data_IF_452138166880
#
_entry.id   IF_452138166880
#
_cell.length_a   1.000
_cell.length_b   1.000
_cell.length_c   1.000
_cell.angle_alpha   90.00
_cell.angle_beta   90.00
_cell.angle_gamma   90.00
#
_symmetry.space_group_name_H-M   'P 1'
#
loop_
_entity.id
_entity.type
_entity.pdbx_description
1 polymer ?
#
# COMPACT_ATOMS: atom_id res chain seq x y z
N UNK A 1 -24.96 -22.38 -0.45
CA UNK A 1 -24.14 -20.84 -0.92
C UNK A 1 -22.73 -21.13 -0.90
N UNK A 2 -22.19 -20.97 -2.10
CA UNK A 2 -20.69 -21.44 -2.69
C UNK A 2 -20.33 -19.85 -1.97
N UNK A 3 -19.22 -19.88 -0.91
CA UNK A 3 -18.61 -18.69 -0.81
C UNK A 3 -17.30 -18.09 -1.54
N UNK A 4 -16.97 -16.89 -1.00
CA UNK A 4 -15.90 -16.52 -1.67
C UNK A 4 -14.50 -17.01 -1.92
N UNK A 5 -14.06 -17.64 -1.07
CA UNK A 5 -13.07 -18.49 -1.54
C UNK A 5 -13.34 -19.96 -2.26
N UNK A 6 -14.44 -20.96 -2.23
CA UNK A 6 -14.54 -21.83 -2.95
C UNK A 6 -14.63 -21.20 -4.42
N UNK A 7 -15.43 -19.88 -4.47
CA UNK A 7 -15.30 -19.91 -6.31
C UNK A 7 -14.00 -19.41 -6.90
N UNK A 8 -13.23 -19.00 -5.88
CA UNK A 8 -11.86 -18.52 -6.61
C UNK A 8 -10.84 -19.80 -6.90
N UNK A 9 -11.39 -20.89 -5.77
CA UNK A 9 -10.71 -21.94 -5.75
C UNK A 9 -10.65 -22.66 -6.89
N UNK A 10 -12.21 -22.46 -7.59
CA UNK A 10 -12.63 -23.33 -8.38
C UNK A 10 -12.06 -22.82 -9.69
N UNK A 11 -11.72 -21.52 -9.36
CA UNK A 11 -10.98 -21.01 -10.81
C UNK A 11 -9.48 -20.74 -10.93
N UNK A 12 -8.81 -22.36 -10.14
CA UNK A 12 -7.97 -22.50 -9.97
C UNK A 12 -6.29 -21.99 -9.37
N UNK A 13 -6.66 -20.97 -8.64
CA UNK A 13 -6.20 -20.34 -7.88
C UNK A 13 -5.69 -21.41 -6.35
N UNK A 14 -4.69 -20.84 -6.00
CA UNK A 14 -4.34 -21.24 -4.36
C UNK A 14 -4.32 -20.56 -3.80
N UNK A 15 -5.50 -20.43 -2.93
CA UNK A 15 -5.91 -19.78 -2.05
C UNK A 15 -5.22 -18.85 -0.99
N UNK A 16 -4.86 -20.47 -0.62
CA UNK A 16 -3.91 -19.96 1.05
C UNK A 16 -2.79 -19.18 0.47
N UNK A 17 -1.97 -19.61 -0.61
CA UNK A 17 -1.14 -18.97 -1.12
C UNK A 17 -1.39 -17.53 -1.34
N UNK A 18 -2.79 -17.18 -2.70
CA UNK A 18 -2.57 -15.54 -1.83
C UNK A 18 -2.94 -15.16 -1.40
N UNK A 19 -3.68 -15.85 0.12
CA UNK A 19 -3.59 -15.11 1.20
C UNK A 19 -2.58 -15.01 1.87
N UNK A 20 -1.28 -15.69 1.91
CA UNK A 20 -0.27 -15.54 2.73
C UNK A 20 0.69 -14.38 1.72
N UNK A 21 0.15 -13.94 0.45
CA UNK A 21 0.98 -12.83 -0.21
C UNK A 21 -0.08 -11.52 -0.29
N UNK A 22 -1.24 -11.84 0.27
CA UNK A 22 -2.33 -10.77 0.76
C UNK A 22 -1.35 -10.07 1.94
N UNK A 23 -1.57 -11.12 3.07
CA UNK A 23 -1.03 -11.12 4.68
C UNK A 23 0.48 -10.21 4.32
N UNK A 24 0.96 -10.50 3.70
CA UNK A 24 2.86 -10.45 3.33
C UNK A 24 2.52 -8.42 3.00
N UNK A 25 1.84 -8.41 2.00
CA UNK A 25 1.18 -7.08 1.91
C UNK A 25 1.15 -6.14 2.57
N UNK A 26 0.32 -6.83 3.36
CA UNK A 26 -0.61 -5.60 3.93
C UNK A 26 0.20 -5.49 5.25
N UNK A 27 1.17 -6.53 5.84
CA UNK A 27 2.33 -5.93 6.44
C UNK A 27 2.98 -4.90 6.33
N UNK A 28 3.43 -5.05 5.00
CA UNK A 28 4.31 -3.70 4.50
C UNK A 28 3.78 -2.90 4.34
N UNK A 29 2.27 -2.47 4.12
CA UNK A 29 1.47 -1.07 3.82
C UNK A 29 1.75 -0.68 5.40
N UNK A 30 1.08 -1.85 6.27
CA UNK A 30 1.09 -0.88 7.89
C UNK A 30 2.67 -0.80 8.51
N UNK A 31 3.71 -1.16 7.62
CA UNK A 31 4.50 -1.03 8.11
C UNK A 31 5.24 0.14 7.69
N UNK A 32 4.54 0.19 6.04
CA UNK A 32 5.16 2.31 5.84
C UNK A 32 4.40 2.65 6.39
N UNK A 33 2.85 2.99 6.84
CA UNK A 33 2.15 3.57 7.59
C UNK A 33 3.02 4.65 9.31
N UNK A 34 3.23 3.60 9.51
CA UNK A 34 4.33 3.56 10.94
C UNK A 34 5.36 4.15 10.44
N UNK A 35 6.66 3.76 9.53
CA UNK A 35 7.65 4.83 9.06
C UNK A 35 7.11 6.15 9.01
N UNK A 36 6.31 6.45 7.82
CA UNK A 36 6.07 7.84 7.39
C UNK A 36 5.50 8.54 8.83
N UNK A 37 4.70 7.87 9.48
CA UNK A 37 4.43 8.82 10.68
C UNK A 37 5.32 9.33 11.33
N UNK A 38 6.40 8.07 11.92
CA UNK A 38 8.02 8.73 12.32
C UNK A 38 8.40 10.14 11.99
N UNK A 39 8.78 9.72 9.81
CA UNK A 39 8.81 10.86 9.44
C UNK A 39 8.80 11.89 9.52
N UNK A 40 7.56 11.94 9.82
CA UNK A 40 6.71 13.50 9.52
C UNK A 40 6.60 14.35 10.41
N UNK A 41 6.78 13.61 12.07
CA UNK A 41 6.83 14.00 13.10
C UNK A 41 8.09 14.10 13.71
N UNK A 42 9.28 13.75 13.24
CA UNK A 42 10.47 13.78 13.77
C UNK A 42 10.98 14.64 12.98
N UNK A 43 11.77 15.62 13.33
CA UNK A 43 12.33 17.11 13.02
C UNK A 43 13.75 16.28 12.45
N UNK A 44 13.75 15.46 12.56
CA UNK A 44 15.45 14.15 11.79
C UNK A 44 15.83 14.79 10.08
N UNK A 45 16.04 15.54 9.77
CA UNK A 45 16.40 15.29 8.15
C UNK A 45 15.45 16.59 7.12
N UNK A 46 14.44 16.05 7.09
CA UNK A 46 13.13 17.28 5.95
C UNK A 46 12.95 18.24 6.58
N UNK A 47 13.54 19.62 6.38
CA UNK A 47 13.38 21.09 6.86
C UNK A 47 12.33 21.32 5.75
N UNK A 48 12.43 20.36 4.35
CA UNK A 48 11.52 20.37 3.54
C UNK A 48 10.03 20.90 3.40
N UNK A 49 9.13 21.73 3.89
CA UNK A 49 7.84 21.18 4.19
C UNK A 49 6.63 20.30 2.48
N UNK A 50 7.30 20.68 1.59
CA UNK A 50 6.85 19.65 0.58
C UNK A 50 6.84 18.60 0.48
N UNK A 51 8.31 18.14 0.86
CA UNK A 51 8.65 16.62 1.13
C UNK A 51 7.86 16.56 1.86
N UNK A 52 7.88 16.91 3.06
CA UNK A 52 6.47 16.40 4.35
C UNK A 52 5.50 16.18 4.00
N UNK A 53 5.13 17.24 3.32
CA UNK A 53 3.26 16.65 2.87
C UNK A 53 3.29 15.53 1.52
N UNK A 54 4.44 15.07 0.73
CA UNK A 54 4.38 14.01 -0.16
C UNK A 54 3.96 13.02 1.00
N UNK A 55 4.95 12.86 1.91
CA UNK A 55 4.78 11.47 2.88
C UNK A 55 4.08 11.14 3.52
N UNK A 56 3.20 12.87 4.09
CA UNK A 56 1.68 12.36 5.02
C UNK A 56 1.05 11.95 3.76
N UNK A 57 0.56 12.16 2.49
CA UNK A 57 0.21 11.86 1.27
C UNK A 57 -0.04 9.91 0.96
N UNK A 58 1.72 9.97 1.07
CA UNK A 58 1.83 8.87 0.69
C UNK A 58 1.13 7.55 2.15
N UNK A 59 1.60 8.17 3.29
CA UNK A 59 0.83 7.38 4.35
C UNK A 59 -0.16 7.25 4.56
N UNK A 60 -1.13 8.09 4.24
CA UNK A 60 -2.68 8.40 3.87
C UNK A 60 -3.22 6.82 3.26
N UNK A 61 -2.24 7.27 2.03
CA UNK A 61 -2.77 5.94 0.78
C UNK A 61 -2.27 4.75 1.64
N UNK A 62 -1.36 4.30 1.71
CA UNK A 62 -0.59 2.90 2.83
C UNK A 62 -1.73 2.50 3.61
N UNK A 63 -2.65 3.80 4.68
CA UNK A 63 -3.23 2.77 5.35
C UNK A 63 -4.82 2.67 4.43
N UNK A 64 -4.93 3.74 3.40
CA UNK A 64 -6.02 2.94 2.81
C UNK A 64 -5.95 1.41 1.92
N UNK A 65 -4.36 1.09 1.26
CA UNK A 65 -3.62 0.11 1.10
C UNK A 65 -4.34 -1.32 2.00
N UNK A 66 -3.74 -0.66 3.32
CA UNK A 66 -4.07 -1.96 3.85
C UNK A 66 -5.56 -2.09 4.58
N UNK A 67 -5.97 -1.43 4.86
CA UNK A 67 -7.33 -1.38 5.21
C UNK A 67 -7.98 -2.30 4.23
N UNK A 68 -8.11 -2.14 2.23
CA UNK A 68 -8.23 -3.00 1.65
C UNK A 68 -7.67 -4.03 1.74
N UNK A 69 -6.53 -4.61 1.73
CA UNK A 69 -6.27 -5.77 1.57
C UNK A 69 -6.73 -6.60 2.71
N UNK A 70 -6.70 -5.90 4.02
CA UNK A 70 -7.13 -6.99 5.26
C UNK A 70 -8.91 -7.06 4.96
N UNK A 71 -9.65 -6.56 4.15
CA UNK A 71 -11.00 -6.48 3.79
C UNK A 71 -10.83 -8.04 3.01
N UNK A 72 -10.23 -7.75 2.11
CA UNK A 72 -9.84 -9.00 1.11
C UNK A 72 -9.13 -10.39 1.32
N UNK A 73 -8.39 -10.39 2.22
CA UNK A 73 -7.54 -11.94 3.19
C UNK A 73 -9.35 -12.30 3.69
N UNK A 74 -10.09 -11.32 4.68
CA UNK A 74 -11.00 -11.75 5.32
C UNK A 74 -12.51 -12.56 4.52
N UNK A 75 -12.23 -11.79 3.37
CA UNK A 75 -13.34 -12.23 2.66
C UNK A 75 -12.76 -13.63 1.72
N UNK A 76 -11.92 -13.94 2.05
CA UNK A 76 -11.08 -15.19 0.95
C UNK A 76 -11.13 -16.46 2.66
N UNK A 77 -11.40 -16.14 3.30
CA UNK A 77 -11.48 -16.94 4.87
C UNK A 77 -10.17 -16.68 5.41
N UNK A 78 -9.41 -16.26 5.17
CA UNK A 78 -8.51 -16.07 5.76
C UNK A 78 -8.20 -14.79 7.15
N UNK A 79 -7.26 -15.07 7.84
CA UNK A 79 -6.95 -14.66 9.05
C UNK A 79 -5.71 -13.83 9.11
N UNK A 80 -5.46 -13.13 10.32
CA UNK A 80 -4.23 -12.41 10.88
C UNK A 80 -3.36 -12.99 11.71
N UNK A 81 -2.13 -13.20 12.29
CA UNK A 81 -1.76 -13.76 13.31
C UNK A 81 -2.46 -12.40 14.71
N UNK A 82 -2.55 -13.03 15.89
CA UNK A 82 -3.33 -12.04 16.65
C UNK A 82 -2.10 -11.47 17.16
N UNK A 83 -0.93 -11.56 17.21
CA UNK A 83 0.19 -11.05 17.64
C UNK A 83 0.98 -9.95 16.59
N UNK A 84 0.88 -8.71 16.91
CA UNK A 84 1.50 -7.48 16.24
C UNK A 84 3.08 -7.81 15.11
N UNK A 85 3.84 -9.03 16.21
CA UNK A 85 5.78 -8.65 16.04
C UNK A 85 5.32 -10.04 14.88
N UNK A 86 4.00 -11.13 15.06
CA UNK A 86 4.07 -11.97 14.05
C UNK A 86 3.81 -11.59 12.98
N UNK A 87 2.32 -10.74 13.05
CA UNK A 87 2.29 -10.18 11.70
C UNK A 87 2.82 -9.60 11.12
N UNK A 88 3.66 -8.51 11.76
CA UNK A 88 4.69 -7.79 10.82
C UNK A 88 5.57 -8.17 9.97
N UNK A 89 6.20 -9.81 11.03
CA UNK A 89 7.49 -10.42 10.94
C UNK A 89 8.93 -9.82 10.44
N UNK A 90 10.02 -10.31 10.68
CA UNK A 90 10.96 -9.55 10.97
C UNK A 90 11.55 -9.26 9.21
N UNK A 91 10.65 -9.44 7.88
CA UNK A 91 10.83 -9.08 6.85
C UNK A 91 10.76 -7.70 6.52
N UNK A 92 9.25 -7.34 7.24
CA UNK A 92 8.99 -5.83 7.02
C UNK A 92 9.15 -4.24 7.43
N UNK A 93 9.40 -5.35 9.14
CA UNK A 93 9.82 -4.16 9.49
C UNK A 93 11.40 -3.66 9.11
N UNK A 94 10.87 -2.52 8.30
CA UNK A 94 12.08 -1.72 7.72
C UNK A 94 12.72 -0.64 8.99
N UNK A 95 14.16 -0.70 9.28
CA UNK A 95 14.50 0.29 10.25
C UNK A 95 13.45 1.87 10.01
N UNK A 96 13.06 2.73 10.66
CA UNK A 96 12.25 3.94 10.56
C UNK A 96 13.53 4.87 10.11
N UNK A 97 14.74 4.56 10.47
CA UNK A 97 15.73 5.36 10.21
C UNK A 97 16.32 5.05 8.67
N UNK A 98 17.18 6.10 8.30
CA UNK A 98 18.16 5.77 6.63
C UNK A 98 18.88 4.86 7.56
N UNK A 99 19.85 4.34 6.44
CA UNK A 99 21.39 3.67 6.55
C UNK A 99 22.34 5.12 6.78
N UNK A 100 23.20 4.46 7.80
CA UNK A 100 23.54 6.20 8.28
C UNK A 100 24.93 6.22 6.81
N UNK A 101 25.23 5.06 5.95
CA UNK A 101 26.04 5.50 4.95
C UNK A 101 25.09 5.47 3.31
N UNK A 102 23.57 6.22 3.83
CA UNK A 102 22.93 6.67 2.55
C UNK A 102 23.34 8.04 2.47
N UNK A 103 23.63 8.03 0.95
CA UNK A 103 23.62 9.34 0.22
C UNK A 103 23.01 10.65 0.34
N UNK A 104 21.65 10.35 0.16
CA UNK A 104 20.46 10.81 0.09
C UNK A 104 19.18 9.92 0.83
N UNK A 105 18.44 10.51 1.92
CA UNK A 105 17.33 10.02 2.43
C UNK A 105 16.12 9.85 1.42
N UNK A 106 16.37 10.71 0.53
CA UNK A 106 15.07 10.82 -0.16
C UNK A 106 15.02 10.03 -1.62
N UNK A 107 16.73 9.65 -2.14
CA UNK A 107 16.66 8.43 -3.34
C UNK A 107 16.53 7.19 -2.36
N UNK A 108 16.53 6.98 -1.00
CA UNK A 108 16.23 5.82 -0.80
C UNK A 108 14.81 5.42 0.19
N UNK A 109 13.95 6.68 0.01
CA UNK A 109 12.63 6.56 -0.48
C UNK A 109 11.98 6.04 -1.83
N UNK A 110 12.54 6.67 -2.31
CA UNK A 110 12.51 6.13 -4.08
C UNK A 110 12.64 4.63 -4.31
N UNK A 111 13.60 4.08 -3.52
CA UNK A 111 14.41 2.85 -3.89
C UNK A 111 13.01 1.77 -3.06
N UNK A 112 12.94 2.28 -1.98
CA UNK A 112 11.70 1.48 -1.13
C UNK A 112 10.47 1.55 -1.33
N UNK A 113 9.67 2.47 -2.27
CA UNK A 113 8.78 3.27 -2.75
C UNK A 113 8.85 1.92 -4.01
N UNK A 114 10.36 2.07 -5.10
CA UNK A 114 10.19 0.96 -6.13
C UNK A 114 9.92 -0.28 -5.69
N UNK A 115 10.97 -0.73 -4.77
CA UNK A 115 10.60 -2.30 -4.12
C UNK A 115 8.91 -2.66 -4.03
N UNK A 116 8.41 -1.69 -3.14
CA UNK A 116 7.23 -1.89 -2.77
C UNK A 116 6.20 -2.22 -3.66
N UNK A 117 6.32 -1.53 -4.93
CA UNK A 117 5.59 -1.69 -6.50
C UNK A 117 5.78 -3.49 -6.71
N UNK A 118 7.05 -4.13 -7.11
CA UNK A 118 6.94 -5.23 -7.09
C UNK A 118 6.23 -6.68 -6.79
N UNK A 119 5.60 -6.54 -5.70
CA UNK A 119 4.67 -7.13 -5.06
C UNK A 119 3.11 -7.57 -5.38
N UNK A 120 2.84 -6.38 -6.06
CA UNK A 120 1.69 -5.96 -6.38
C UNK A 120 1.59 -6.51 -8.17
N UNK A 121 2.97 -6.64 -8.51
CA UNK A 121 3.19 -7.40 -10.35
C UNK A 121 2.83 -8.70 -10.42
N UNK A 122 3.40 -9.78 -9.13
CA UNK A 122 3.38 -10.88 -8.68
C UNK A 122 1.68 -11.18 -7.96
N UNK A 123 0.87 -10.40 -7.28
CA UNK A 123 -0.53 -10.80 -7.18
C UNK A 123 -1.53 -10.42 -8.42
N UNK A 124 -0.96 -9.27 -9.08
CA UNK A 124 -1.53 -9.63 -10.25
C UNK A 124 -1.53 -10.65 -11.58
N UNK A 125 -0.59 -11.14 -11.32
CA UNK A 125 0.21 -12.25 -12.13
C UNK A 125 -0.43 -13.46 -11.72
N UNK A 126 -0.76 -13.47 -10.95
CA UNK A 126 -1.36 -15.18 -9.55
C UNK A 126 -3.32 -15.04 -9.66
N UNK A 127 -3.64 -13.22 -10.27
CA UNK A 127 -4.97 -13.60 -9.92
C UNK A 127 -5.78 -13.07 -11.44
N UNK A 128 -5.58 -12.83 -12.17
CA UNK A 128 -5.66 -12.16 -13.55
C UNK A 128 -6.55 -13.55 -14.33
N UNK A 129 -7.34 -13.31 -14.85
CA UNK A 129 -8.73 -14.01 -15.17
C UNK A 129 -9.54 -15.12 -14.32
N UNK A 130 -9.01 -15.15 -13.08
CA UNK A 130 -9.28 -15.93 -12.34
C UNK A 130 -9.84 -15.69 -11.12
N UNK A 131 -8.98 -14.27 -10.44
CA UNK A 131 -10.05 -13.41 -9.34
C UNK A 131 -9.77 -11.94 -9.39
N UNK A 132 -10.98 -11.92 -10.67
CA UNK A 132 -10.82 -10.38 -11.01
C UNK A 132 -11.01 -9.40 -9.68
N UNK A 133 -11.56 -9.62 -8.77
CA UNK A 133 -11.50 -8.98 -7.35
C UNK A 133 -10.12 -8.61 -6.97
N UNK A 134 -9.75 -9.44 -6.58
CA UNK A 134 -7.98 -9.25 -5.87
C UNK A 134 -7.33 -8.61 -7.23
N UNK A 135 -7.23 -8.88 -8.77
CA UNK A 135 -6.51 -8.47 -9.36
C UNK A 135 -6.74 -6.88 -9.64
N UNK A 136 -8.47 -6.49 -9.50
CA UNK A 136 -8.14 -4.95 -9.93
C UNK A 136 -8.11 -4.26 -8.49
N UNK A 137 -8.11 -5.20 -7.17
CA UNK A 137 -7.70 -4.28 -6.13
C UNK A 137 -6.19 -4.88 -5.65
N UNK A 138 -5.39 -5.65 -6.55
CA UNK A 138 -4.17 -5.38 -6.85
C UNK A 138 -3.33 -4.37 -7.25
N UNK A 139 -4.02 -4.26 -8.88
CA UNK A 139 -3.48 -3.55 -9.90
C UNK A 139 -3.86 -1.55 -9.62
N UNK A 140 -4.73 -1.59 -8.55
CA UNK A 140 -5.21 -0.09 -8.38
C UNK A 140 -4.19 0.21 -7.49
N UNK A 141 -3.67 -0.82 -6.27
CA UNK A 141 -3.06 -0.27 -5.27
C UNK A 141 -1.14 0.03 -5.57
N UNK A 142 -0.93 -0.89 -6.91
CA UNK A 142 -0.10 -0.85 -8.19
C UNK A 142 0.10 0.54 -8.74
N UNK A 143 -1.19 0.89 -8.97
CA UNK A 143 -1.20 2.39 -9.67
C UNK A 143 -0.58 3.19 -8.80
N UNK A 144 -1.44 3.25 -7.30
CA UNK A 144 -1.18 4.24 -6.28
C UNK A 144 0.87 4.51 -6.18
N UNK A 145 0.92 3.68 -5.56
CA UNK A 145 2.29 3.21 -5.53
C UNK A 145 3.06 3.67 -6.48
N UNK A 146 3.05 3.69 -7.69
CA UNK A 146 3.59 4.27 -9.02
C UNK A 146 3.52 5.61 -9.26
N UNK A 147 2.45 6.18 -8.80
CA UNK A 147 2.45 7.56 -8.52
C UNK A 147 3.06 8.03 -7.22
N UNK A 148 3.63 7.07 -6.06
CA UNK A 148 4.19 7.51 -5.06
C UNK A 148 5.72 7.87 -5.61
N UNK A 149 6.38 6.85 -5.96
CA UNK A 149 7.49 6.87 -6.91
C UNK A 149 7.68 8.29 -7.50
N UNK A 150 6.56 8.82 -8.45
CA UNK A 150 6.84 9.61 -9.23
C UNK A 150 6.56 10.89 -8.82
N UNK A 151 5.81 10.93 -7.69
CA UNK A 151 6.20 12.01 -6.75
C UNK A 151 7.28 12.43 -5.95
N UNK A 152 7.97 11.29 -5.77
CA UNK A 152 9.43 11.47 -4.84
C UNK A 152 10.22 11.87 -6.01
N UNK A 153 10.27 11.14 -6.83
CA UNK A 153 11.39 11.46 -8.51
C UNK A 153 11.27 12.94 -8.61
N UNK A 154 9.65 13.21 -8.84
CA UNK A 154 9.24 15.06 -9.06
C UNK A 154 10.43 15.86 -8.02
N UNK A 155 9.95 15.77 -6.57
CA UNK A 155 10.33 16.27 -5.69
C UNK A 155 12.15 16.41 -5.73
N UNK A 156 12.94 14.95 -6.77
CA UNK A 156 14.31 15.68 -6.40
C UNK A 156 14.74 15.85 -8.45
N UNK A 157 13.58 15.86 -8.87
CA UNK A 157 14.20 16.71 -10.04
C UNK A 157 14.24 15.73 -11.38
N UNK A 158 14.21 14.58 -11.18
CA UNK A 158 15.39 13.45 -11.24
C UNK A 158 14.29 12.32 -12.63
N UNK A 159 12.76 12.51 -12.62
CA UNK A 159 11.84 12.09 -12.83
C UNK A 159 10.72 13.30 -13.78
N UNK A 160 10.52 12.36 -15.43
CA UNK A 160 9.28 13.22 -15.82
C UNK A 160 8.43 13.89 -14.72
N UNK A 161 7.77 15.19 -15.65
CA UNK A 161 6.92 16.04 -14.52
C UNK A 161 5.95 14.98 -14.35
N UNK A 162 5.16 14.81 -13.02
CA UNK A 162 4.52 14.17 -12.51
C UNK A 162 2.88 14.33 -13.13
N UNK A 163 2.28 13.80 -14.02
CA UNK A 163 1.31 14.04 -14.75
C UNK A 163 -0.29 14.44 -13.81
N UNK A 164 0.08 14.04 -12.81
CA UNK A 164 -0.65 13.92 -11.72
C UNK A 164 -2.13 15.26 -11.59
N UNK A 165 -3.62 15.08 -11.42
CA UNK A 165 -4.08 16.09 -11.10
C UNK A 165 -4.08 16.67 -9.23
N UNK A 166 -3.15 17.78 -9.32
CA UNK A 166 -3.23 18.25 -7.67
C UNK A 166 -4.78 18.24 -7.19
N UNK A 167 -4.80 17.19 -6.28
CA UNK A 167 -6.04 17.29 -5.25
C UNK A 167 -6.50 16.04 -4.94
N UNK A 168 -5.94 14.79 -6.17
CA UNK A 168 -5.93 13.60 -5.26
C UNK A 168 -4.76 12.65 -4.60
N UNK A 169 -3.71 13.38 -4.58
CA UNK A 169 -2.72 12.95 -3.57
C UNK A 169 -3.56 12.60 -2.20
N UNK A 170 -3.44 11.58 -1.13
CA UNK A 170 -3.80 11.09 0.21
C UNK A 170 -5.38 10.59 0.12
N UNK A 171 -5.82 10.58 -1.31
CA UNK A 171 -7.46 9.86 -1.11
C UNK A 171 -7.23 8.54 -1.81
N UNK A 172 -6.17 7.82 -2.26
CA UNK A 172 -6.19 6.61 -3.34
C UNK A 172 -7.40 6.59 -3.73
N UNK A 173 -7.77 7.24 -5.00
CA UNK A 173 -8.18 7.52 -5.90
C UNK A 173 -8.75 6.10 -6.80
N UNK A 174 -7.97 5.05 -7.15
CA UNK A 174 -8.09 4.32 -7.66
C UNK A 174 -9.05 3.08 -6.70
N UNK A 175 -8.23 2.38 -5.64
CA UNK A 175 -9.42 2.19 -4.47
C UNK A 175 -10.72 3.15 -4.02
N UNK A 176 -10.81 3.82 -4.50
CA UNK A 176 -12.57 4.82 -3.95
C UNK A 176 -13.26 3.72 -4.41
N UNK A 177 -12.91 3.16 -5.91
CA UNK A 177 -14.04 2.71 -6.62
C UNK A 177 -14.64 1.07 -6.34
N UNK A 178 -13.52 0.48 -4.93
CA UNK A 178 -13.28 -0.61 -4.28
C UNK A 178 -13.58 -0.69 -3.02
N UNK A 179 -13.79 0.38 -2.49
CA UNK A 179 -14.58 0.36 -0.97
C UNK A 179 -16.18 0.14 -1.32
N UNK A 180 -16.78 -1.02 -0.66
CA UNK A 180 -17.95 -0.92 -0.58
C UNK A 180 -18.16 -0.34 0.89
N UNK A 181 -18.44 0.80 1.00
CA UNK A 181 -18.82 1.90 1.86
C UNK A 181 -18.61 2.24 3.68
N UNK A 182 -17.93 3.46 3.86
CA UNK A 182 -18.44 3.77 4.96
C UNK A 182 -18.57 5.21 5.09
N UNK A 183 -18.72 6.03 3.64
CA UNK A 183 -19.37 7.26 4.35
C UNK A 183 -20.85 7.82 3.92
N UNK A 184 -21.53 7.23 4.29
CA UNK A 184 -22.77 8.13 5.38
C UNK A 184 -22.49 9.08 5.88
N UNK A 185 -22.16 10.05 6.06
CA UNK A 185 -22.66 11.08 7.14
C UNK A 185 -23.82 11.20 7.62
N UNK A 186 -24.26 10.74 8.57
CA UNK A 186 -25.31 10.92 9.42
C UNK A 186 -25.70 12.03 9.02
N UNK A 187 -26.81 12.84 8.79
CA UNK A 187 -27.45 14.30 8.62
C UNK A 187 -27.55 14.52 10.08
N UNK A 188 -27.00 15.67 10.30
CA UNK A 188 -26.84 16.21 11.59
C UNK A 188 -28.44 16.91 11.58
N UNK A 189 -29.08 16.45 12.50
CA UNK A 189 -29.93 16.70 13.73
C UNK A 189 -29.90 17.87 13.78
#
# INVERSE_FOLDING_TARGET
MISAREVVEQAGVDVNKLIDRLTSAAAAELSAVYRYTILTAYPLGFADEELRQILKDIRDEDRHHFDALINRIYELDGTLPEDIRQFLGSGHASPWGFPSDAQDPVTTLIEDVRRAVHPYGGLCDLTEGRDQRTFVLAQAIRNEKIEHMAWLEEFLSTGPPARFRPGFRGRSPFLARLSVASERTEPTA
#
